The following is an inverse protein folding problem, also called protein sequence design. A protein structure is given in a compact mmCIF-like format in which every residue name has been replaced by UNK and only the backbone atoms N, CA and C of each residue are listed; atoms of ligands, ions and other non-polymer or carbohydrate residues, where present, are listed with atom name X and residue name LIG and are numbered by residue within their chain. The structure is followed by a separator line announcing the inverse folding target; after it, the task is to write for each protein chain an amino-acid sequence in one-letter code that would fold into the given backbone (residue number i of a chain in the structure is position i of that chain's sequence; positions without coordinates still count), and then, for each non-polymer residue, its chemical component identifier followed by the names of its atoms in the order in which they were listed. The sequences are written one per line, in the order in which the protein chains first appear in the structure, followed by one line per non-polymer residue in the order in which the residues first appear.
data_IF_598784419015
#
_entry.id   IF_598784419015
#
_cell.length_a   1.000
_cell.length_b   1.000
_cell.length_c   1.000
_cell.angle_alpha   90.00
_cell.angle_beta   90.00
_cell.angle_gamma   90.00
#
_symmetry.space_group_name_H-M   'P 1'
#
loop_
_entity.id
_entity.type
_entity.pdbx_description
1 polymer ?
#
# COMPACT_ATOMS: atom_id res chain seq x y z
N UNK A 1 28.04 21.47 -18.96
CA UNK A 1 27.48 19.99 -19.50
C UNK A 1 26.45 18.98 -18.33
N UNK A 2 25.55 19.75 -18.36
CA UNK A 2 24.50 19.54 -17.55
C UNK A 2 23.62 17.87 -17.89
N UNK A 3 24.34 16.96 -16.75
CA UNK A 3 23.92 15.69 -17.23
C UNK A 3 22.57 15.28 -17.14
N UNK A 4 21.60 15.68 -18.45
CA UNK A 4 20.02 15.28 -18.30
C UNK A 4 20.03 13.57 -18.13
N UNK A 5 20.15 12.64 -17.80
CA UNK A 5 19.88 11.11 -17.50
C UNK A 5 18.82 11.10 -16.28
N UNK A 6 17.85 11.39 -16.49
CA UNK A 6 16.19 11.28 -16.20
C UNK A 6 15.95 10.03 -15.83
N UNK A 7 14.88 9.16 -15.30
CA UNK A 7 14.90 7.94 -15.26
C UNK A 7 14.23 7.87 -16.87
N UNK A 8 14.47 6.92 -18.30
CA UNK A 8 13.54 6.74 -19.53
C UNK A 8 12.35 6.52 -18.98
N UNK A 9 11.19 7.47 -19.30
CA UNK A 9 10.13 6.73 -19.18
C UNK A 9 9.90 5.57 -20.21
N UNK A 10 9.17 4.50 -19.76
CA UNK A 10 9.07 3.20 -20.51
C UNK A 10 7.85 3.69 -21.75
N UNK A 11 7.87 3.71 -22.75
CA UNK A 11 6.81 3.79 -23.90
C UNK A 11 6.11 2.59 -23.68
N UNK A 12 4.97 2.48 -22.94
CA UNK A 12 4.03 1.72 -23.13
C UNK A 12 3.19 1.39 -24.17
N UNK A 13 3.33 2.14 -25.49
CA UNK A 13 2.38 2.33 -26.30
C UNK A 13 2.68 1.42 -27.54
N UNK A 14 4.23 0.47 -27.19
CA UNK A 14 4.66 -0.12 -28.09
C UNK A 14 3.83 -1.94 -28.12
N UNK A 15 3.18 -2.30 -26.78
CA UNK A 15 2.31 -3.61 -26.84
C UNK A 15 4.30 -4.65 -26.52
N UNK A 16 5.12 -4.00 -26.36
CA UNK A 16 6.20 -4.83 -25.49
C UNK A 16 6.38 -5.38 -24.35
N UNK A 17 6.52 -6.28 -24.10
CA UNK A 17 6.55 -6.72 -22.19
C UNK A 17 7.99 -5.71 -21.70
N UNK A 18 7.25 -5.05 -20.78
CA UNK A 18 8.36 -4.14 -19.63
C UNK A 18 9.66 -5.54 -19.96
N UNK A 19 11.05 -4.66 -19.97
CA UNK A 19 12.22 -5.21 -19.89
C UNK A 19 12.41 -5.37 -18.77
N UNK A 20 13.02 -6.40 -18.11
CA UNK A 20 13.66 -6.60 -16.84
C UNK A 20 14.67 -5.97 -16.71
N UNK A 21 14.84 -5.24 -15.39
CA UNK A 21 15.76 -4.42 -14.93
C UNK A 21 16.63 -5.51 -14.37
N UNK A 22 18.00 -4.68 -14.83
CA UNK A 22 19.39 -5.51 -14.14
C UNK A 22 19.46 -5.13 -12.35
N UNK A 23 19.97 -6.20 -11.68
CA UNK A 23 20.17 -6.03 -10.29
C UNK A 23 20.89 -4.55 -10.11
N UNK A 24 21.91 -4.02 -11.18
CA UNK A 24 22.80 -2.42 -11.05
C UNK A 24 22.10 -1.63 -11.72
N UNK A 25 21.09 -2.11 -12.55
CA UNK A 25 20.01 -0.81 -13.01
C UNK A 25 18.99 -0.67 -11.72
N UNK A 26 18.33 -1.63 -10.93
CA UNK A 26 18.01 -1.44 -9.33
C UNK A 26 18.28 -1.06 -8.38
N UNK A 27 19.66 -1.19 -8.43
CA UNK A 27 20.51 -0.16 -7.36
C UNK A 27 20.67 1.08 -7.26
N UNK A 28 20.75 1.48 -8.95
CA UNK A 28 21.15 2.70 -9.26
C UNK A 28 19.99 3.77 -8.93
N UNK A 29 18.57 3.19 -8.52
CA UNK A 29 17.68 3.95 -8.49
C UNK A 29 17.40 4.56 -6.92
N UNK A 30 17.23 5.37 -7.09
CA UNK A 30 16.81 6.07 -5.62
C UNK A 30 16.04 5.55 -4.61
N UNK A 31 16.06 5.00 -3.25
CA UNK A 31 15.39 4.87 -2.50
C UNK A 31 14.28 6.09 -2.05
N UNK A 32 13.09 5.81 -2.20
CA UNK A 32 11.54 6.88 -1.92
C UNK A 32 11.29 5.74 -0.54
N UNK A 33 10.41 7.02 0.32
CA UNK A 33 9.73 7.07 1.13
C UNK A 33 8.51 7.98 0.89
N UNK A 34 7.34 8.16 1.81
CA UNK A 34 6.28 8.65 1.93
C UNK A 34 6.87 10.10 2.45
N UNK A 35 6.73 11.10 2.47
CA UNK A 35 7.10 12.47 2.61
C UNK A 35 5.80 13.35 3.08
N UNK A 36 4.67 13.12 2.93
CA UNK A 36 3.71 13.74 3.04
C UNK A 36 3.39 13.26 4.58
N UNK A 37 2.27 14.16 5.13
CA UNK A 37 1.85 14.05 6.56
C UNK A 37 1.10 12.90 6.94
N UNK A 38 1.55 12.11 8.29
CA UNK A 38 1.52 10.93 8.61
C UNK A 38 0.75 11.18 9.89
N UNK A 39 -0.73 10.21 10.56
CA UNK A 39 -1.32 10.82 11.34
C UNK A 39 -1.67 8.84 11.54
N UNK A 40 -0.99 8.78 13.27
CA UNK A 40 -0.97 7.51 13.46
C UNK A 40 -2.05 7.53 14.71
N UNK A 41 -3.13 6.60 14.34
CA UNK A 41 -4.38 6.60 15.27
C UNK A 41 -4.19 5.49 16.41
N UNK A 42 -4.48 6.01 17.32
CA UNK A 42 -4.97 5.25 18.60
C UNK A 42 -5.60 5.20 19.29
N UNK A 43 -7.34 6.17 18.67
CA UNK A 43 -8.26 6.14 20.18
C UNK A 43 -9.06 6.49 19.23
N UNK A 44 -10.47 6.46 19.61
CA UNK A 44 -11.88 5.90 18.60
C UNK A 44 -12.09 7.20 18.11
N UNK A 45 -12.00 8.15 18.75
CA UNK A 45 -12.40 9.28 18.67
C UNK A 45 -11.30 10.02 17.14
N UNK A 46 -10.13 9.48 17.41
CA UNK A 46 -9.18 9.90 16.34
C UNK A 46 -9.69 9.09 14.95
N UNK A 47 -9.90 7.71 14.99
CA UNK A 47 -10.61 7.36 14.13
C UNK A 47 -11.79 7.47 13.12
N UNK A 48 -12.90 8.13 13.67
CA UNK A 48 -14.19 8.86 13.01
C UNK A 48 -13.21 10.17 12.28
N UNK A 49 -12.32 11.30 13.09
CA UNK A 49 -12.27 12.22 12.18
C UNK A 49 -11.45 11.60 10.98
N UNK A 50 -10.58 10.25 11.25
CA UNK A 50 -9.60 10.03 10.17
C UNK A 50 -10.37 9.53 9.30
N UNK A 51 -11.72 8.91 9.35
CA UNK A 51 -12.41 8.52 8.55
C UNK A 51 -13.13 9.30 7.41
N UNK A 52 -13.36 10.15 8.09
CA UNK A 52 -14.31 11.48 7.73
C UNK A 52 -13.21 12.33 6.39
N UNK A 53 -12.15 11.92 6.49
CA UNK A 53 -11.32 12.70 5.56
C UNK A 53 -10.95 12.00 4.47
N UNK A 54 -10.94 10.06 4.76
CA UNK A 54 -10.79 9.36 3.77
C UNK A 54 -11.51 9.00 2.91
N UNK A 55 -12.99 9.40 3.40
CA UNK A 55 -14.85 9.15 3.09
C UNK A 55 -14.79 10.65 1.60
N UNK A 56 -13.42 11.26 1.55
CA UNK A 56 -13.45 12.57 0.46
C UNK A 56 -12.55 11.66 -0.73
N UNK A 57 -12.27 10.83 -0.31
CA UNK A 57 -10.71 10.45 -1.65
C UNK A 57 -11.83 9.18 -2.78
N UNK A 58 -11.45 9.44 -3.68
CA UNK A 58 -11.40 8.42 -4.52
C UNK A 58 -10.49 7.16 -4.78
N UNK A 59 -9.89 7.33 -4.17
CA UNK A 59 -8.36 6.22 -4.35
C UNK A 59 -8.01 6.39 -2.59
N UNK A 60 -7.38 5.03 -2.18
CA UNK A 60 -6.58 4.71 -1.34
C UNK A 60 -5.79 3.98 -1.10
N UNK A 61 -4.58 4.05 -1.29
CA UNK A 61 -3.75 3.49 -0.82
C UNK A 61 -3.64 2.58 0.67
N UNK A 62 -3.95 0.80 0.36
CA UNK A 62 -3.79 0.20 1.39
C UNK A 62 -2.90 -0.76 1.89
N UNK A 63 -2.35 -1.23 3.06
CA UNK A 63 -1.52 -2.41 3.41
C UNK A 63 -1.98 -2.59 4.85
N UNK A 64 -1.91 -3.91 5.62
CA UNK A 64 -1.28 -4.44 6.45
C UNK A 64 -0.26 -4.73 7.31
N UNK A 65 -0.30 -4.63 8.22
CA UNK A 65 1.05 -4.94 9.14
C UNK A 65 0.95 -6.28 10.56
N UNK A 66 1.51 -7.73 10.53
CA UNK A 66 0.98 -8.22 11.25
C UNK A 66 2.28 -8.64 12.04
N UNK A 67 2.00 -9.00 12.93
CA UNK A 67 3.16 -9.82 13.97
C UNK A 67 4.35 -10.80 13.25
N UNK A 68 5.20 -11.06 13.30
CA UNK A 68 6.23 -11.88 12.04
C UNK A 68 5.58 -13.45 13.04
N UNK A 69 5.21 -14.33 12.36
CA UNK A 69 5.03 -15.61 12.97
C UNK A 69 6.40 -16.05 12.60
N UNK A 70 7.27 -17.15 13.60
CA UNK A 70 8.37 -17.82 13.90
C UNK A 70 8.13 -19.40 13.47
N UNK A 71 6.88 -19.91 14.26
CA UNK A 71 6.38 -21.29 13.93
C UNK A 71 5.87 -21.48 12.68
N UNK A 72 5.67 -22.35 12.28
CA UNK A 72 4.88 -23.05 10.88
C UNK A 72 3.48 -23.55 11.43
N UNK A 73 2.69 -22.72 10.12
CA UNK A 73 1.15 -22.55 11.19
C UNK A 73 0.76 -21.68 11.98
N UNK A 74 1.59 -20.80 12.49
CA UNK A 74 1.50 -19.73 13.39
C UNK A 74 0.89 -18.02 12.13
N UNK A 75 -0.41 -17.93 12.37
CA UNK A 75 -0.73 -16.84 11.64
C UNK A 75 -1.35 -15.34 13.00
N UNK A 76 -1.36 -14.22 12.68
CA UNK A 76 -1.17 -13.27 13.30
C UNK A 76 -2.61 -12.61 12.73
N UNK A 77 -3.82 -12.16 13.52
CA UNK A 77 -4.64 -10.98 12.38
C UNK A 77 -4.06 -9.64 12.66
N UNK A 78 -3.77 -8.79 11.63
CA UNK A 78 -3.24 -7.20 11.31
C UNK A 78 -3.41 -6.44 12.67
N UNK A 79 -1.74 -6.22 13.48
CA UNK A 79 -1.92 -5.54 14.26
C UNK A 79 -2.14 -3.85 13.97
N UNK A 80 -1.78 -3.28 12.32
CA UNK A 80 -1.40 -2.09 11.69
C UNK A 80 -2.54 -2.25 10.28
N UNK A 81 -3.06 -1.27 10.46
CA UNK A 81 -3.78 -0.87 9.21
C UNK A 81 -3.52 0.38 8.62
N UNK A 82 -3.04 0.59 7.66
CA UNK A 82 -2.92 1.68 6.75
C UNK A 82 -3.37 2.03 5.28
N UNK A 83 -3.77 3.64 5.56
CA UNK A 83 -4.73 3.61 4.57
C UNK A 83 -4.46 5.53 4.25
N UNK A 84 -3.99 5.20 2.48
CA UNK A 84 -3.39 6.91 2.30
C UNK A 84 -3.66 7.17 1.18
N UNK A 85 -4.47 8.72 1.61
CA UNK A 85 -4.94 9.52 0.44
C UNK A 85 -4.53 10.64 -0.03
N UNK A 86 -4.28 11.69 -0.93
CA UNK A 86 -3.59 12.37 -1.29
C UNK A 86 -3.07 13.55 -0.49
N UNK A 87 -3.75 13.48 0.65
CA UNK A 87 -3.38 14.74 1.59
C UNK A 87 -2.42 14.01 2.47
N UNK A 88 -2.48 12.77 2.96
CA UNK A 88 -2.24 12.13 4.62
C UNK A 88 -2.33 10.64 4.21
N UNK A 89 -1.16 10.18 5.15
CA UNK A 89 -1.42 8.63 6.01
C UNK A 89 -1.82 8.67 7.05
N UNK A 90 -2.75 7.72 7.17
CA UNK A 90 -3.34 7.64 8.47
C UNK A 90 -2.91 5.59 8.80
N UNK A 91 -2.18 5.72 9.65
CA UNK A 91 -1.97 4.49 10.14
C UNK A 91 -2.67 3.99 11.51
N UNK A 92 -3.45 2.91 11.35
CA UNK A 92 -4.36 2.51 12.65
C UNK A 92 -3.73 1.84 13.30
N UNK A 93 -3.10 1.77 14.38
CA UNK A 93 -2.97 0.55 15.04
C UNK A 93 -4.01 0.17 15.99
N UNK A 94 -4.61 -1.20 15.47
CA UNK A 94 -5.56 -1.95 16.06
C UNK A 94 -5.92 -2.48 17.37
N UNK A 95 -4.41 -2.44 17.47
CA UNK A 95 -4.60 -2.97 19.14
C UNK A 95 -5.10 -2.08 19.94
N UNK A 96 -5.37 -0.69 19.31
CA UNK A 96 -5.43 0.52 20.32
C UNK A 96 -7.12 0.90 20.26
N UNK A 97 -7.19 0.83 18.66
CA UNK A 97 -8.82 1.54 18.47
C UNK A 97 -9.54 0.44 17.53
N UNK A 98 -8.72 -0.65 17.92
CA UNK A 98 -9.71 -2.00 17.20
C UNK A 98 -10.00 -1.52 15.69
N UNK A 99 -11.34 -2.42 14.99
CA UNK A 99 -11.76 -1.79 13.99
C UNK A 99 -13.39 -1.61 14.00
N UNK A 100 -13.47 -0.39 14.35
CA UNK A 100 -14.80 0.48 15.14
C UNK A 100 -15.95 0.40 13.48
N UNK A 101 -17.06 0.62 13.98
CA UNK A 101 -18.05 0.60 12.59
C UNK A 101 -17.44 1.65 11.33
N UNK A 102 -17.46 2.75 11.58
CA UNK A 102 -16.36 3.85 10.85
C UNK A 102 -16.15 3.57 9.98
N UNK A 103 -14.77 2.52 10.40
CA UNK A 103 -13.36 2.20 9.40
C UNK A 103 -14.24 1.28 8.89
N UNK A 104 -15.02 -0.13 9.37
CA UNK A 104 -15.77 -1.14 8.63
C UNK A 104 -16.67 -0.43 7.65
N UNK A 105 -17.15 0.67 7.87
CA UNK A 105 -18.09 0.94 6.42
C UNK A 105 -17.02 1.92 5.46
N UNK A 106 -15.96 1.78 5.84
CA UNK A 106 -15.25 3.14 5.05
C UNK A 106 -14.53 1.57 3.94
N UNK A 107 -14.03 0.97 4.71
CA UNK A 107 -13.68 -0.75 4.12
C UNK A 107 -14.87 -1.51 3.26
N UNK A 108 -15.98 -1.32 3.44
CA UNK A 108 -17.31 -2.11 2.83
C UNK A 108 -17.41 -0.69 1.58
N UNK A 109 -17.19 0.66 1.49
CA UNK A 109 -17.74 1.38 0.42
C UNK A 109 -16.79 1.12 -0.82
N UNK A 110 -17.95 0.68 -1.87
CA UNK A 110 -17.38 0.06 -3.03
C UNK A 110 -16.95 1.33 -4.05
N UNK A 111 -17.56 2.29 -3.59
CA UNK A 111 -17.17 4.05 -4.58
C UNK A 111 -15.61 4.38 -4.15
N UNK A 112 -15.14 3.88 -3.12
CA UNK A 112 -13.82 4.36 -2.58
C UNK A 112 -12.93 3.15 -3.17
N UNK A 113 -11.96 3.08 -4.14
CA UNK A 113 -10.83 2.27 -4.13
C UNK A 113 -9.86 1.92 -3.25
N UNK A 114 -9.33 0.90 -2.95
CA UNK A 114 -8.27 0.71 -1.96
C UNK A 114 -7.39 -0.22 -1.99
N UNK A 115 -6.38 0.21 -3.18
CA UNK A 115 -5.15 0.01 -4.05
C UNK A 115 -4.17 -1.16 -3.06
N UNK A 116 -3.79 -2.11 -3.13
CA UNK A 116 -2.44 -2.52 -2.77
C UNK A 116 -2.07 -3.38 -3.39
N UNK A 117 -1.41 -4.56 -2.87
CA UNK A 117 -0.86 -5.73 -3.34
C UNK A 117 -1.02 -7.14 -2.30
N UNK A 118 -1.48 -8.09 -2.87
CA UNK A 118 -1.87 -9.13 -2.08
C UNK A 118 -3.41 -8.80 -1.07
N UNK A 119 -4.17 -7.57 -1.49
CA UNK A 119 -5.14 -7.16 -0.74
C UNK A 119 -6.31 -8.44 -0.03
N UNK A 120 -6.05 -9.67 -0.60
CA UNK A 120 -7.35 -10.68 -0.16
C UNK A 120 -7.24 -11.40 0.85
N UNK A 121 -5.64 -11.52 1.14
CA UNK A 121 -5.41 -12.08 2.73
C UNK A 121 -5.23 -11.04 3.61
N UNK A 122 -5.07 -9.91 3.46
CA UNK A 122 -5.51 -8.78 4.36
C UNK A 122 -6.68 -8.31 5.06
N UNK A 123 -7.73 -8.52 3.81
CA UNK A 123 -9.34 -8.09 3.77
C UNK A 123 -10.00 -9.36 4.57
N UNK A 124 -9.19 -10.93 4.43
CA UNK A 124 -9.82 -12.40 5.19
C UNK A 124 -9.41 -11.75 6.75
N UNK A 125 -7.80 -11.36 7.08
CA UNK A 125 -7.78 -11.63 8.30
C UNK A 125 -8.15 -9.98 9.06
N UNK A 126 -8.53 -9.08 8.58
CA UNK A 126 -9.35 -7.86 8.45
C UNK A 126 -10.58 -8.15 9.26
N UNK A 127 -11.37 -8.91 8.31
CA UNK A 127 -12.72 -9.93 8.65
C UNK A 127 -12.24 -11.12 10.10
N UNK A 128 -11.76 -11.45 10.12
CA UNK A 128 -11.69 -12.04 11.30
C UNK A 128 -11.63 -11.09 12.98
N UNK A 129 -11.11 -9.63 12.36
CA UNK A 129 -10.79 -9.03 13.74
C UNK A 129 -12.56 -8.57 13.68
N UNK A 130 -13.18 -8.42 12.94
CA UNK A 130 -14.76 -8.07 13.19
C UNK A 130 -15.30 -7.53 11.45
N UNK A 131 -16.46 -8.33 11.45
CA UNK A 131 -16.79 -8.95 10.04
C UNK A 131 -17.32 -7.59 9.16
N UNK A 132 -17.07 -7.71 8.50
CA UNK A 132 -17.90 -6.91 7.07
C UNK A 132 -17.81 -6.98 5.76
N UNK A 133 -18.73 -6.44 4.66
CA UNK A 133 -18.58 -6.77 3.50
C UNK A 133 -17.61 -5.93 2.60
N UNK A 134 -16.26 -6.69 1.87
CA UNK A 134 -15.32 -6.18 1.43
C UNK A 134 -15.99 -5.17 0.48
N UNK A 135 -15.49 -3.73 -0.04
CA UNK A 135 -15.72 -3.09 -1.27
C UNK A 135 -14.84 -2.35 -1.85
N UNK A 136 -14.65 -2.43 -3.10
CA UNK A 136 -13.61 -1.30 -3.34
C UNK A 136 -12.12 -2.10 -3.28
N UNK A 137 -12.00 -3.31 -3.25
CA UNK A 137 -10.37 -3.39 -3.21
C UNK A 137 -10.02 -3.61 -4.19
N UNK A 138 -8.98 -3.09 -5.12
CA UNK A 138 -8.13 -3.35 -6.13
C UNK A 138 -6.32 -4.19 -5.64
N UNK A 139 -6.19 -5.24 -6.27
CA UNK A 139 -4.84 -5.94 -5.95
C UNK A 139 -4.04 -5.21 -7.17
N UNK A 140 -3.06 -4.69 -6.76
CA UNK A 140 -1.81 -3.99 -8.05
C UNK A 140 -1.71 -4.63 -8.55
N UNK A 141 -1.04 -6.13 -7.62
CA UNK A 141 -0.32 -7.37 -8.43
C UNK A 141 -1.35 -7.66 -9.69
N UNK A 142 -2.54 -8.65 -9.23
CA UNK A 142 -3.17 -8.69 -10.76
C UNK A 142 -3.48 -7.96 -11.84
N UNK A 143 -3.84 -6.21 -11.82
CA UNK A 143 -3.65 -5.14 -12.24
C UNK A 143 -2.19 -5.12 -13.09
N UNK A 144 -1.22 -5.41 -12.32
CA UNK A 144 0.48 -5.63 -13.12
C UNK A 144 0.47 -6.80 -13.60
N UNK A 145 -0.16 -7.99 -13.71
CA UNK A 145 -0.09 -9.45 -14.76
C UNK A 145 -1.66 -8.50 -16.20
N UNK A 146 -2.23 -8.20 -15.49
CA UNK A 146 -2.95 -7.67 -17.33
C UNK A 146 -1.90 -6.49 -17.66
N UNK A 147 -1.08 -6.30 -17.49
CA UNK A 147 -0.20 -5.26 -17.97
C UNK A 147 1.12 -5.76 -18.67
N UNK A 148 1.26 -7.10 -18.67
CA UNK A 148 2.15 -8.29 -18.83
C UNK A 148 3.61 -7.63 -18.26
N UNK A 149 3.56 -7.06 -16.75
CA UNK A 149 4.40 -6.61 -15.90
C UNK A 149 5.49 -7.87 -15.20
N UNK A 150 6.38 -8.06 -15.55
CA UNK A 150 7.25 -9.16 -15.34
C UNK A 150 7.40 -9.40 -13.66
N UNK A 151 7.12 -8.25 -13.01
CA UNK A 151 6.70 -8.25 -11.58
C UNK A 151 5.64 -7.73 -11.10
N UNK A 152 4.93 -8.51 -9.69
CA UNK A 152 3.93 -8.19 -9.41
C UNK A 152 3.67 -8.52 -7.69
N UNK A 153 5.23 -8.15 -7.26
CA UNK A 153 5.11 -7.33 -5.77
C UNK A 153 5.21 -6.12 -5.76
N UNK A 154 4.80 -5.56 -4.80
CA UNK A 154 4.64 -3.88 -4.12
C UNK A 154 6.39 -3.55 -4.99
N UNK A 155 7.30 -3.97 -3.86
CA UNK A 155 8.67 -3.73 -4.35
C UNK A 155 9.36 -3.59 -5.64
N UNK A 156 9.25 -4.96 -6.27
CA UNK A 156 8.96 -4.85 -7.88
C UNK A 156 8.44 -3.93 -9.13
N UNK A 157 7.10 -3.64 -8.71
CA UNK A 157 6.33 -2.97 -9.44
C UNK A 157 6.88 -1.12 -9.15
N UNK A 158 7.46 -0.71 -7.76
CA UNK A 158 7.86 0.42 -7.95
C UNK A 158 8.73 0.48 -8.48
N UNK A 159 9.93 -0.22 -8.73
CA UNK A 159 10.82 -0.25 -9.53
C UNK A 159 10.80 0.03 -10.52
N UNK A 160 10.59 -0.78 -11.35
CA UNK A 160 9.64 -0.75 -13.07
C UNK A 160 9.05 0.06 -13.03
N UNK A 161 7.49 0.23 -12.52
CA UNK A 161 6.53 1.20 -12.86
C UNK A 161 6.98 2.90 -12.47
N UNK A 162 7.03 2.90 -11.29
CA UNK A 162 7.98 4.39 -10.28
C UNK A 162 8.96 4.75 -10.44
N UNK A 163 9.97 4.18 -10.79
CA UNK A 163 11.69 4.50 -10.91
C UNK A 163 12.27 4.60 -9.73
N UNK A 164 11.85 3.49 -8.57
CA UNK A 164 12.69 4.00 -7.31
C UNK A 164 12.72 2.85 -6.49
N UNK A 165 13.07 2.95 -5.80
CA UNK A 165 13.12 1.68 -4.42
C UNK A 165 12.35 1.86 -3.52
N UNK A 166 12.22 0.86 -2.32
CA UNK A 166 11.30 1.55 -1.34
C UNK A 166 12.27 0.70 -0.59
N UNK A 167 12.34 0.81 0.77
CA UNK A 167 13.35 0.06 1.59
C UNK A 167 12.39 -1.36 2.84
N UNK A 168 13.46 -2.14 3.02
CA UNK A 168 12.56 -3.43 3.45
C UNK A 168 12.84 -3.60 5.32
N UNK A 169 13.79 -2.22 5.29
CA UNK A 169 14.12 -2.12 7.14
C UNK A 169 13.22 -2.72 8.25
N UNK A 170 12.02 -2.48 8.13
CA UNK A 170 11.14 -2.70 8.92
C UNK A 170 9.78 -3.81 8.76
N UNK A 171 9.90 -4.50 7.48
CA UNK A 171 8.98 -5.89 7.60
C UNK A 171 8.90 -6.43 8.14
N UNK A 172 9.98 -7.04 8.57
CA UNK A 172 9.76 -8.13 9.55
C UNK A 172 9.89 -7.48 11.23
N UNK A 173 9.80 -6.30 11.40
CA UNK A 173 9.31 -5.76 12.86
C UNK A 173 8.11 -6.13 13.51
N UNK A 174 8.39 -6.54 14.49
CA UNK A 174 7.07 -6.60 16.24
C UNK A 174 6.05 -5.47 15.92
N UNK A 175 5.23 -5.79 14.94
CA UNK A 175 4.24 -4.79 14.68
C UNK A 175 2.77 -4.37 16.04
N UNK A 176 3.00 -6.04 16.64
CA UNK A 176 2.02 -5.69 17.82
C UNK A 176 2.17 -5.10 18.92
N UNK A 177 3.40 -4.30 19.01
CA UNK A 177 4.25 -3.46 19.90
C UNK A 177 3.20 -2.26 20.38
N UNK A 178 2.91 -1.96 21.38
CA UNK A 178 2.10 -1.12 22.30
C UNK A 178 2.82 0.67 22.06
N UNK A 179 3.75 0.47 21.24
CA UNK A 179 4.05 1.76 20.37
C UNK A 179 5.23 1.54 19.48
N UNK A 180 4.94 1.83 18.46
CA UNK A 180 5.32 1.98 17.21
C UNK A 180 6.91 3.16 16.97
N UNK A 181 7.68 2.42 16.38
CA UNK A 181 8.73 3.52 16.19
C UNK A 181 8.75 4.33 15.15
N UNK A 182 9.46 5.24 15.08
CA UNK A 182 9.06 6.27 14.21
C UNK A 182 9.55 5.55 12.29
N UNK A 183 10.44 4.68 12.23
CA UNK A 183 10.72 3.93 10.91
C UNK A 183 10.19 2.89 10.60
N UNK A 184 8.98 2.49 12.00
CA UNK A 184 7.75 1.14 11.62
C UNK A 184 6.42 2.51 10.72
N UNK A 185 5.97 3.71 11.40
CA UNK A 185 5.40 4.76 11.02
C UNK A 185 5.65 5.21 9.58
N UNK A 186 6.59 5.35 9.08
CA UNK A 186 7.49 5.81 8.02
C UNK A 186 7.18 4.73 6.76
N UNK A 187 7.78 3.38 7.66
CA UNK A 187 7.38 2.34 6.30
C UNK A 187 5.85 1.67 6.16
N UNK A 188 5.23 1.83 7.00
CA UNK A 188 3.47 1.43 7.14
C UNK A 188 2.86 2.21 5.78
N UNK A 189 3.07 3.90 5.95
CA UNK A 189 2.66 4.80 5.38
C UNK A 189 3.24 4.74 3.65
N UNK A 190 4.71 4.22 3.81
CA UNK A 190 5.44 4.50 2.55
C UNK A 190 4.53 3.23 1.11
N UNK A 191 4.40 1.70 2.09
CA UNK A 191 3.90 0.31 1.58
C UNK A 191 2.28 0.89 0.68
N UNK A 192 1.92 1.69 1.95
CA UNK A 192 0.52 2.43 1.34
C UNK A 192 0.36 3.16 0.48
N UNK A 193 1.25 3.84 0.03
CA UNK A 193 1.13 5.07 -0.50
C UNK A 193 1.57 4.92 -1.99
N UNK A 194 2.59 3.61 -2.13
CA UNK A 194 3.27 2.86 -3.14
C UNK A 194 2.40 2.33 -4.08
N UNK A 195 1.02 1.49 -2.98
CA UNK A 195 0.00 1.03 -3.58
C UNK A 195 -0.72 1.58 -4.39
N UNK A 196 -0.80 2.74 -3.78
CA UNK A 196 -2.36 4.04 -4.57
C UNK A 196 -1.24 4.43 -6.33
N UNK A 197 -0.02 4.70 -5.88
CA UNK A 197 1.08 5.28 -6.95
C UNK A 197 0.58 4.14 -8.03
N UNK A 198 0.99 3.13 -7.64
CA UNK A 198 1.44 1.50 -8.77
C UNK A 198 -0.04 2.05 -9.37
N UNK A 199 -1.24 1.27 -8.51
CA UNK A 199 -3.04 1.43 -8.92
C UNK A 199 -3.26 2.81 -10.12
N UNK A 200 -2.53 4.11 -9.76
CA UNK A 200 -2.91 5.37 -10.51
C UNK A 200 -1.98 4.78 -11.66
N UNK A 201 -0.74 4.48 -12.06
CA UNK A 201 -0.24 4.64 -12.70
C UNK A 201 -0.38 3.14 -13.80
N UNK A 202 -0.65 2.15 -13.05
CA UNK A 202 -1.56 0.87 -14.26
C UNK A 202 -3.10 1.57 -15.08
N UNK A 203 -3.72 2.38 -14.11
CA UNK A 203 -4.62 2.72 -14.70
C UNK A 203 -4.75 3.85 -15.91
N UNK A 204 -3.89 4.76 -15.70
CA UNK A 204 -3.27 4.74 -17.03
C UNK A 204 -2.81 4.36 -17.95
N UNK A 205 -2.18 3.14 -17.89
CA UNK A 205 -1.47 1.68 -18.55
C UNK A 205 -2.23 0.95 -19.38
N UNK A 206 -3.97 0.67 -18.95
CA UNK A 206 -4.80 0.62 -18.75
C UNK A 206 -5.96 0.50 -19.18
N UNK A 207 -6.33 1.32 -20.14
CA UNK A 207 -7.90 2.34 -20.58
C UNK A 207 -8.69 1.28 -20.54
N UNK A 208 -9.72 1.41 -19.54
CA UNK A 208 -10.76 0.85 -19.05
C UNK A 208 -10.84 0.14 -18.15
N UNK A 209 -9.85 -0.21 -17.40
CA UNK A 209 -9.80 -0.69 -16.25
C UNK A 209 -11.11 -0.06 -15.17
N UNK A 210 -11.74 -0.35 -14.51
CA UNK A 210 -12.58 0.37 -13.45
C UNK A 210 -12.07 0.87 -12.38
#
# INVERSE_FOLDING_TARGET
MTDQNGPKEFDFSSGAALPRLTKEQINALPIRKYQGRIHLIRRSKQVEKAVGQLEKEKVLGFDTETQPAFRVGQSYVPAVLQLVGEQAAYIFQLRHCRLPKALRRLLANPKIIKAGVAVDCDVEELNKLAPFKPGGFVDVGELAKQADCTHHGLRGLATLLLGFRVSKHAQTSNWAKGTLTRAQIEYAATDAWVGRELYQKLQRLLPGSP
#
